data_IF_186953353796
#
_entry.id   IF_186953353796
#
_cell.length_a   1.000
_cell.length_b   1.000
_cell.length_c   1.000
_cell.angle_alpha   90.00
_cell.angle_beta   90.00
_cell.angle_gamma   90.00
#
_symmetry.space_group_name_H-M   'P 1'
#
loop_
_entity.id
_entity.type
_entity.pdbx_description
1 polymer ?
#
# COMPACT_ATOMS: atom_id res chain seq x y z
N UNK A 1 -19.43 -2.59 4.52
CA UNK A 1 -17.82 -3.00 4.29
C UNK A 1 -17.62 -3.76 5.81
N UNK A 2 -16.85 -4.59 5.65
CA UNK A 2 -16.57 -5.08 6.94
C UNK A 2 -14.90 -4.70 7.07
N UNK A 3 -14.39 -4.19 8.12
CA UNK A 3 -13.14 -2.99 8.67
C UNK A 3 -12.00 -4.53 7.89
N UNK A 4 -11.12 -3.85 7.73
CA UNK A 4 -9.39 -4.75 7.45
C UNK A 4 -9.36 -5.13 8.32
N UNK A 5 -8.72 -6.54 8.63
CA UNK A 5 -7.87 -7.41 9.73
C UNK A 5 -6.74 -6.66 10.08
N UNK A 6 -6.40 -6.36 11.56
CA UNK A 6 -5.97 -5.46 11.86
C UNK A 6 -4.36 -6.27 11.69
N UNK A 7 -3.41 -6.15 12.64
CA UNK A 7 -2.09 -7.05 12.72
C UNK A 7 -2.21 -8.06 13.61
N UNK A 8 -2.62 -7.35 14.88
CA UNK A 8 -3.41 -8.73 15.90
C UNK A 8 -4.53 -9.38 15.58
N UNK A 9 -5.33 -9.43 14.63
CA UNK A 9 -6.18 -10.24 13.95
C UNK A 9 -5.55 -11.54 13.40
N UNK A 10 -4.42 -10.95 12.28
CA UNK A 10 -3.22 -11.57 12.04
C UNK A 10 -2.80 -12.46 12.82
N UNK A 11 -1.94 -11.80 13.61
CA UNK A 11 -0.89 -12.98 14.77
C UNK A 11 -2.33 -14.03 15.41
N UNK A 12 -3.50 -13.79 15.68
CA UNK A 12 -4.31 -14.66 16.03
C UNK A 12 -4.71 -15.65 15.33
N UNK A 13 -4.97 -15.09 13.97
CA UNK A 13 -5.28 -16.20 13.00
C UNK A 13 -3.76 -17.51 12.89
N UNK A 14 -2.64 -16.88 12.82
CA UNK A 14 -1.45 -17.54 12.62
C UNK A 14 -1.57 -18.75 14.02
N UNK A 15 -1.84 -17.91 15.02
CA UNK A 15 -1.20 -18.63 16.22
C UNK A 15 -2.61 -19.52 16.44
N UNK A 16 -3.64 -19.68 16.12
CA UNK A 16 -4.74 -20.58 16.23
C UNK A 16 -4.38 -21.34 14.75
N UNK A 17 -3.80 -21.27 13.76
CA UNK A 17 -3.78 -21.99 12.98
C UNK A 17 -2.23 -22.43 12.37
N UNK A 18 -1.45 -23.13 13.54
CA UNK A 18 0.43 -23.41 13.18
C UNK A 18 0.12 -25.06 12.37
N UNK A 19 -0.88 -25.31 12.73
CA UNK A 19 -0.74 -26.81 11.52
C UNK A 19 -1.78 -26.70 10.35
N UNK A 20 -2.39 -25.41 9.93
CA UNK A 20 -2.80 -25.49 8.59
C UNK A 20 -1.73 -24.74 8.07
N UNK A 21 -1.50 -25.64 6.84
CA UNK A 21 -0.23 -25.17 5.81
C UNK A 21 -0.92 -23.89 5.13
N UNK A 22 -2.63 -24.38 4.51
CA UNK A 22 -2.93 -23.60 3.54
C UNK A 22 -3.39 -21.80 3.88
N UNK A 23 -3.10 -21.75 5.62
CA UNK A 23 -3.93 -20.91 6.28
C UNK A 23 -1.86 -20.17 6.48
N UNK A 24 -1.05 -21.10 6.29
CA UNK A 24 -0.19 -20.04 6.94
C UNK A 24 0.58 -19.68 5.15
N UNK A 25 0.34 -20.50 4.25
CA UNK A 25 0.35 -19.98 3.10
C UNK A 25 -0.09 -19.06 2.58
N UNK A 26 -1.43 -18.73 2.53
CA UNK A 26 -2.06 -17.47 2.91
C UNK A 26 -1.36 -16.17 4.01
N UNK A 27 -0.87 -16.56 4.80
CA UNK A 27 -0.16 -15.29 5.47
C UNK A 27 0.69 -15.12 5.13
N UNK A 28 1.86 -15.72 4.82
CA UNK A 28 3.31 -15.28 3.52
C UNK A 28 2.93 -14.69 2.46
N UNK A 29 1.81 -14.45 1.89
CA UNK A 29 1.50 -13.83 0.36
C UNK A 29 1.16 -13.02 0.95
N UNK A 30 0.38 -12.79 1.92
CA UNK A 30 -0.55 -11.04 2.51
C UNK A 30 0.47 -10.40 3.00
N UNK A 31 1.57 -10.68 3.93
CA UNK A 31 2.92 -10.57 4.07
C UNK A 31 3.61 -9.99 2.81
N UNK A 32 3.84 -11.09 1.64
CA UNK A 32 4.30 -10.33 0.53
C UNK A 32 3.91 -9.51 -0.10
N UNK A 33 2.90 -9.64 -0.12
CA UNK A 33 1.82 -8.39 -1.06
C UNK A 33 1.99 -7.15 -0.27
N UNK A 34 2.19 -6.92 0.89
CA UNK A 34 2.23 -5.79 1.74
C UNK A 34 3.53 -5.17 1.68
N UNK A 35 4.55 -5.91 1.95
CA UNK A 35 6.20 -5.46 1.12
C UNK A 35 6.03 -5.36 0.06
N UNK A 36 5.61 -5.78 -0.96
CA UNK A 36 5.59 -5.04 -2.46
C UNK A 36 5.23 -4.09 -2.08
N UNK A 37 3.66 -3.86 -2.11
CA UNK A 37 3.09 -2.16 -2.16
C UNK A 37 3.78 -1.33 -1.26
N UNK A 38 4.64 -1.47 -0.34
CA UNK A 38 4.97 -0.14 0.51
C UNK A 38 6.58 -0.15 -0.46
N UNK A 39 6.75 -1.08 -0.86
CA UNK A 39 8.20 -0.57 -1.81
C UNK A 39 8.00 -0.05 -2.90
N UNK A 40 6.28 -0.41 -3.94
CA UNK A 40 5.71 0.59 -4.73
C UNK A 40 5.70 1.81 -3.95
N UNK A 41 5.70 2.16 -3.02
CA UNK A 41 5.09 3.84 -2.90
C UNK A 41 6.65 4.08 -2.50
N UNK A 42 7.56 3.93 -1.97
CA UNK A 42 8.81 4.15 -1.50
C UNK A 42 9.37 4.36 -3.17
N UNK A 43 9.17 3.60 -4.21
CA UNK A 43 9.67 3.68 -5.82
C UNK A 43 8.46 5.14 -6.04
N UNK A 44 7.37 5.49 -5.83
CA UNK A 44 6.94 6.69 -6.15
C UNK A 44 7.32 7.49 -5.26
N UNK A 45 7.78 7.61 -4.32
CA UNK A 45 8.13 9.18 -3.69
C UNK A 45 9.66 9.27 -4.27
N UNK A 46 10.53 8.24 -4.24
CA UNK A 46 11.97 8.44 -5.26
C UNK A 46 11.73 9.13 -6.62
N UNK A 47 10.85 8.26 -7.19
CA UNK A 47 10.29 9.28 -8.50
C UNK A 47 9.74 10.81 -8.55
N UNK A 48 8.94 11.03 -7.82
CA UNK A 48 8.54 11.97 -7.39
C UNK A 48 10.01 12.91 -6.86
N UNK A 49 10.52 12.96 -6.04
CA UNK A 49 12.17 13.27 -6.29
C UNK A 49 12.52 13.66 -6.61
N UNK A 50 12.70 12.68 -7.97
CA UNK A 50 13.89 12.99 -8.98
C UNK A 50 13.10 13.92 -9.62
N UNK A 51 12.31 14.15 -10.26
CA UNK A 51 11.00 14.15 -10.94
C UNK A 51 11.14 16.00 -10.67
N UNK A 52 11.19 16.24 -9.76
CA UNK A 52 11.01 17.69 -9.19
C UNK A 52 12.17 18.42 -8.67
N UNK A 53 13.24 17.73 -8.63
CA UNK A 53 14.21 17.83 -8.83
C UNK A 53 15.48 17.92 -10.31
N UNK A 54 14.43 17.39 -10.67
CA UNK A 54 15.30 17.40 -12.35
C UNK A 54 14.42 18.66 -13.25
N UNK A 55 13.09 18.69 -13.00
CA UNK A 55 12.31 19.82 -13.96
C UNK A 55 12.34 21.23 -13.31
N UNK A 56 12.66 21.33 -11.99
CA UNK A 56 12.50 22.75 -11.14
C UNK A 56 11.07 23.23 -10.81
N UNK A 57 10.03 22.11 -11.25
CA UNK A 57 8.62 22.33 -11.64
C UNK A 57 7.39 21.53 -10.44
N UNK A 58 6.60 22.64 -10.53
CA UNK A 58 5.22 22.07 -9.68
C UNK A 58 4.51 21.86 -10.57
N UNK A 59 4.56 21.23 -11.89
CA UNK A 59 4.13 20.20 -12.42
C UNK A 59 3.80 19.16 -11.82
N UNK A 60 4.64 18.73 -11.22
CA UNK A 60 4.34 17.44 -9.97
C UNK A 60 3.35 17.79 -8.79
N UNK A 61 3.11 19.01 -8.52
CA UNK A 61 1.95 19.84 -7.50
C UNK A 61 0.74 19.55 -7.75
N UNK A 62 0.35 20.03 -9.52
CA UNK A 62 -0.70 20.07 -10.24
C UNK A 62 -1.31 17.99 -10.82
N UNK A 63 -0.36 17.65 -10.95
CA UNK A 63 -0.53 16.09 -10.81
C UNK A 63 -0.80 15.80 -9.36
N UNK A 64 -0.29 16.17 -8.67
CA UNK A 64 -0.84 15.57 -6.93
C UNK A 64 -2.38 15.93 -6.84
N UNK A 65 -2.14 17.02 -7.45
CA UNK A 65 -3.89 18.05 -7.34
C UNK A 65 -4.72 16.85 -7.59
N UNK A 66 -4.07 16.78 -8.97
CA UNK A 66 -5.34 15.96 -10.50
C UNK A 66 -5.72 14.50 -9.39
N UNK A 67 -4.68 14.09 -8.89
CA UNK A 67 -4.80 12.74 -8.44
C UNK A 67 -5.40 13.10 -6.74
N UNK A 68 -5.05 13.83 -6.34
CA UNK A 68 -6.21 13.93 -4.81
C UNK A 68 -7.80 14.03 -5.38
N UNK A 69 -7.74 15.08 -6.58
CA UNK A 69 -9.09 15.84 -7.04
C UNK A 69 -10.11 13.75 -7.48
N UNK A 70 -9.14 13.60 -7.94
CA UNK A 70 -9.91 12.30 -9.02
C UNK A 70 -10.08 10.53 -7.68
N UNK A 71 -9.37 11.04 -6.47
CA UNK A 71 -9.74 10.10 -5.43
C UNK A 71 -11.01 10.69 -4.40
N UNK A 72 -10.97 11.73 -4.24
CA UNK A 72 -12.28 12.46 -4.20
C UNK A 72 -13.66 12.17 -4.87
N UNK A 73 -13.18 12.49 -6.28
CA UNK A 73 -14.66 12.58 -6.94
C UNK A 73 -14.93 10.68 -6.80
N UNK A 74 -13.95 9.77 -6.75
CA UNK A 74 -14.38 8.19 -6.37
C UNK A 74 -14.83 7.75 -5.36
N UNK A 75 -14.70 8.27 -4.11
CA UNK A 75 -15.89 8.76 -2.96
C UNK A 75 -17.04 8.80 -2.93
N UNK A 76 -17.31 10.05 -3.67
CA UNK A 76 -18.86 10.45 -3.82
C UNK A 76 -19.48 9.48 -4.43
#
# INVERSE_FOLDING_TARGET
>A
MQPPLTRDDLIAIRDGNRRNEDIRTLLREIKRMHNAMLEIEHLRDAIDKAWKAETDSTLSALHRLRLLMADETRRL
#
